data_IF_875393646008
#
_entry.id   IF_875393646008
#
_cell.length_a   1.000
_cell.length_b   1.000
_cell.length_c   1.000
_cell.angle_alpha   90.00
_cell.angle_beta   90.00
_cell.angle_gamma   90.00
#
_symmetry.space_group_name_H-M   'P 1'
#
loop_
_entity.id
_entity.type
_entity.pdbx_description
1 polymer ?
#
# COMPACT_ATOMS: atom_id res chain seq x y z
N UNK A 1 22.87 -3.06 19.11
CA UNK A 1 22.09 -3.09 18.75
C UNK A 1 21.34 -1.91 18.22
N UNK A 2 21.04 -1.68 16.72
CA UNK A 2 19.87 -0.35 16.37
C UNK A 2 18.93 -0.34 17.10
N UNK A 3 18.97 1.11 17.87
CA UNK A 3 17.54 1.46 18.26
C UNK A 3 16.65 1.33 17.41
N UNK A 4 15.05 1.08 17.00
CA UNK A 4 13.99 0.90 16.42
C UNK A 4 14.47 2.05 15.55
N UNK A 5 13.59 2.72 14.41
CA UNK A 5 13.76 3.55 13.91
C UNK A 5 12.90 4.57 13.85
N UNK A 6 12.79 5.80 14.27
CA UNK A 6 12.08 6.95 15.18
C UNK A 6 10.57 7.13 13.77
N UNK A 7 9.81 7.10 14.04
CA UNK A 7 8.08 7.30 13.85
C UNK A 7 8.14 7.80 12.51
N UNK A 8 8.79 9.59 12.68
CA UNK A 8 8.76 9.95 11.10
C UNK A 8 9.50 9.67 9.81
N UNK A 9 9.96 8.53 10.37
CA UNK A 9 10.58 7.46 9.20
C UNK A 9 9.76 6.67 8.33
N UNK A 10 8.32 6.25 9.30
CA UNK A 10 7.34 5.64 8.80
C UNK A 10 5.95 6.19 7.93
N UNK A 11 5.87 5.62 6.53
CA UNK A 11 5.00 6.17 5.99
C UNK A 11 3.64 4.67 5.81
N UNK A 12 2.25 4.82 5.76
CA UNK A 12 1.51 3.85 5.03
C UNK A 12 0.79 4.03 3.79
N UNK A 13 1.13 3.27 2.96
CA UNK A 13 0.95 3.74 1.42
C UNK A 13 -0.19 3.39 1.03
N UNK A 14 -1.69 3.44 0.67
CA UNK A 14 -2.28 2.66 -0.49
C UNK A 14 -2.85 3.32 -1.50
N UNK A 15 -3.37 2.80 -2.82
CA UNK A 15 -3.63 3.48 -4.06
C UNK A 15 -5.05 2.59 -4.52
N UNK A 16 -5.47 3.58 -5.10
CA UNK A 16 -7.08 2.85 -5.99
C UNK A 16 -6.78 3.34 -7.48
N UNK A 17 -6.90 2.05 -8.30
CA UNK A 17 -7.09 1.98 -9.50
C UNK A 17 -8.34 1.74 -10.20
N UNK A 18 -8.48 2.35 -11.32
CA UNK A 18 -9.25 2.33 -12.15
C UNK A 18 -8.68 1.13 -13.54
N UNK A 19 -9.32 0.24 -14.66
CA UNK A 19 -9.19 -0.39 -15.75
C UNK A 19 -8.78 0.36 -16.83
N UNK A 20 -7.80 0.24 -17.42
CA UNK A 20 -7.80 0.62 -19.25
C UNK A 20 -7.33 -0.65 -19.77
N UNK A 21 -7.18 -0.12 -21.23
CA UNK A 21 -7.01 -1.24 -22.66
C UNK A 21 -8.29 -1.87 -22.52
N UNK A 22 -8.31 -3.44 -22.88
CA UNK A 22 -9.51 -3.82 -23.24
C UNK A 22 -9.95 -5.08 -22.21
N UNK A 23 -11.16 -4.18 -22.11
CA UNK A 23 -11.68 -4.93 -20.60
C UNK A 23 -11.35 -4.04 -19.58
N UNK A 24 -10.92 -3.39 -19.18
CA UNK A 24 -10.26 -2.75 -17.80
C UNK A 24 -8.90 -3.63 -17.38
N UNK A 25 -8.83 -4.70 -17.69
CA UNK A 25 -7.55 -5.58 -17.23
C UNK A 25 -5.90 -4.67 -16.93
N UNK A 26 -5.79 -3.35 -17.43
CA UNK A 26 -4.89 -3.03 -16.95
C UNK A 26 -5.00 -2.17 -16.08
N UNK A 27 -4.49 -2.40 -14.65
CA UNK A 27 -4.62 -1.58 -13.66
C UNK A 27 -4.27 -0.48 -13.85
N UNK A 28 -4.40 1.09 -13.54
CA UNK A 28 -3.91 2.50 -14.01
C UNK A 28 -4.32 3.23 -12.28
N UNK A 29 -3.11 3.89 -12.11
CA UNK A 29 -3.25 4.60 -11.02
C UNK A 29 -4.26 5.98 -10.83
N UNK A 30 -5.58 5.83 -10.14
CA UNK A 30 -6.48 6.94 -10.17
C UNK A 30 -6.95 7.54 -8.52
N UNK A 31 -6.10 7.13 -7.49
CA UNK A 31 -6.15 7.99 -6.27
C UNK A 31 -4.87 7.11 -5.50
N UNK A 32 -4.19 8.25 -4.57
CA UNK A 32 -3.07 7.71 -4.07
C UNK A 32 -3.37 8.32 -2.41
N UNK A 33 -3.01 7.99 -1.67
CA UNK A 33 -3.02 8.05 -0.19
C UNK A 33 -2.20 7.60 0.21
N UNK A 34 -1.37 8.37 1.40
CA UNK A 34 -0.01 8.59 2.31
C UNK A 34 -0.15 8.69 3.78
N UNK A 35 0.05 8.24 4.46
CA UNK A 35 -0.32 8.72 6.40
C UNK A 35 1.08 8.47 7.04
N UNK A 36 0.94 9.58 7.92
CA UNK A 36 2.09 9.19 8.45
C UNK A 36 2.08 8.01 9.39
N UNK A 37 3.01 7.97 10.55
CA UNK A 37 3.04 6.87 11.52
C UNK A 37 1.78 6.94 12.78
N UNK A 38 0.98 8.19 12.25
CA UNK A 38 0.05 8.40 13.90
C UNK A 38 -1.43 8.27 12.50
N UNK A 39 -1.45 7.82 11.47
CA UNK A 39 -2.03 7.67 10.49
C UNK A 39 -3.17 9.15 10.43
N UNK A 40 -2.34 9.86 10.24
CA UNK A 40 -2.68 11.30 9.82
C UNK A 40 -2.46 11.41 8.42
N UNK A 41 -3.55 11.98 7.47
CA UNK A 41 -3.38 12.17 5.76
C UNK A 41 -1.91 13.06 5.87
N UNK A 42 -0.86 12.45 5.11
CA UNK A 42 0.12 13.17 4.64
C UNK A 42 0.11 13.84 3.43
N UNK A 43 -0.73 12.93 2.64
CA UNK A 43 -0.99 13.16 0.94
C UNK A 43 -2.32 12.22 0.69
N UNK A 44 -3.27 12.90 0.01
CA UNK A 44 -4.60 11.98 -0.70
C UNK A 44 -5.28 12.82 -1.81
N UNK A 45 -4.22 12.38 -3.51
CA UNK A 45 -5.18 12.86 -4.24
C UNK A 45 -5.72 11.81 -4.96
N UNK A 46 -6.71 12.50 -5.78
CA UNK A 46 -7.40 11.63 -7.14
C UNK A 46 -6.09 12.19 -8.33
N UNK A 47 -5.82 11.26 -9.54
CA UNK A 47 -4.99 11.16 -10.72
C UNK A 47 -5.37 11.38 -11.97
N UNK A 48 -5.45 11.83 -12.72
CA UNK A 48 -5.83 11.92 -14.33
C UNK A 48 -5.25 11.04 -14.32
N UNK A 49 -5.87 10.13 -15.39
CA UNK A 49 -5.85 8.44 -16.16
C UNK A 49 -4.89 9.23 -17.13
N UNK A 50 -3.76 8.23 -17.97
CA UNK A 50 -3.05 8.67 -18.91
C UNK A 50 -3.29 8.16 -20.30
N UNK A 51 -4.50 7.29 -20.10
CA UNK A 51 -5.49 6.62 -21.11
C UNK A 51 -6.73 6.27 -20.91
N UNK A 52 -7.74 6.50 -21.76
CA UNK A 52 -9.09 5.89 -21.20
C UNK A 52 -9.19 4.66 -20.68
N UNK A 53 -9.94 5.46 -19.63
CA UNK A 53 -10.96 4.49 -18.78
C UNK A 53 -11.80 3.50 -19.26
N UNK A 54 -11.55 2.30 -19.24
CA UNK A 54 -12.52 1.43 -19.85
C UNK A 54 -13.63 0.81 -18.46
N UNK A 55 -12.89 0.61 -17.41
CA UNK A 55 -13.58 0.20 -16.27
C UNK A 55 -13.23 1.06 -15.05
N UNK A 56 -14.21 1.79 -13.84
CA UNK A 56 -13.67 2.48 -13.46
C UNK A 56 -13.61 1.80 -11.87
N UNK A 57 -14.20 0.49 -11.86
CA UNK A 57 -14.26 -0.40 -10.63
C UNK A 57 -15.16 0.26 -9.60
N UNK A 58 -15.99 0.95 -9.85
CA UNK A 58 -16.90 1.99 -9.09
C UNK A 58 -17.26 0.91 -8.05
N UNK A 59 -17.70 0.15 -7.88
CA UNK A 59 -18.76 -1.04 -7.26
C UNK A 59 -17.63 -1.40 -5.81
N UNK A 60 -16.49 -1.32 -6.28
CA UNK A 60 -15.28 -1.63 -5.19
C UNK A 60 -14.33 -0.25 -4.39
N UNK A 61 -14.01 0.27 -5.51
CA UNK A 61 -13.43 1.63 -5.13
C UNK A 61 -13.84 3.09 -5.14
N UNK A 62 -15.19 3.19 -5.11
CA UNK A 62 -15.80 4.20 -5.28
C UNK A 62 -15.21 5.20 -6.07
N UNK A 63 -14.97 5.27 -7.21
CA UNK A 63 -14.00 5.94 -7.94
C UNK A 63 -15.06 6.40 -9.34
N UNK A 64 -15.53 7.68 -9.34
CA UNK A 64 -16.44 7.64 -10.56
C UNK A 64 -15.58 8.89 -11.44
N UNK A 65 -15.88 8.80 -12.93
CA UNK A 65 -15.48 10.25 -13.80
C UNK A 65 -15.59 10.82 -13.04
N UNK A 66 -16.62 11.76 -12.51
CA UNK A 66 -16.69 12.77 -11.99
C UNK A 66 -15.64 13.21 -10.97
N UNK A 67 -15.21 12.28 -10.35
CA UNK A 67 -13.56 12.15 -9.50
C UNK A 67 -12.50 12.56 -10.05
N UNK A 68 -12.28 12.09 -11.68
CA UNK A 68 -10.84 11.76 -12.55
C UNK A 68 -10.84 13.09 -13.55
N UNK A 69 -11.93 13.78 -13.38
CA UNK A 69 -11.98 14.99 -14.06
C UNK A 69 -12.20 16.75 -13.26
N UNK A 70 -12.22 16.13 -12.02
CA UNK A 70 -12.60 17.29 -10.68
C UNK A 70 -11.25 18.41 -11.02
N UNK A 71 -11.43 19.41 -10.76
CA UNK A 71 -10.30 20.64 -10.70
C UNK A 71 -9.36 20.14 -10.09
N UNK A 72 -9.22 19.83 -8.82
CA UNK A 72 -8.39 19.17 -7.90
C UNK A 72 -7.64 17.85 -8.55
N UNK A 73 -7.99 17.12 -9.52
CA UNK A 73 -7.53 16.26 -9.68
C UNK A 73 -5.78 16.83 -10.71
N UNK A 74 -4.95 15.82 -10.09
CA UNK A 74 -3.05 15.83 -10.39
C UNK A 74 -3.10 15.13 -11.38
N UNK A 75 -2.03 15.93 -12.21
CA UNK A 75 -1.51 14.95 -13.30
C UNK A 75 -1.05 13.67 -12.84
N UNK A 76 -0.73 12.66 -13.90
CA UNK A 76 0.43 11.00 -13.23
C UNK A 76 1.66 11.51 -13.13
N UNK A 77 2.22 12.85 -13.56
CA UNK A 77 3.51 12.89 -13.52
C UNK A 77 3.76 13.85 -12.32
N UNK A 78 3.03 14.54 -12.14
CA UNK A 78 3.25 15.51 -10.61
C UNK A 78 2.97 14.54 -9.85
N UNK A 79 2.04 13.55 -9.70
CA UNK A 79 2.01 12.79 -8.19
C UNK A 79 3.14 11.80 -8.64
N UNK A 80 3.39 11.06 -9.45
CA UNK A 80 4.72 10.62 -9.33
C UNK A 80 5.80 10.82 -8.78
N UNK A 81 6.62 12.42 -9.47
CA UNK A 81 7.44 12.90 -8.65
C UNK A 81 7.35 13.36 -7.32
N UNK A 82 6.11 13.68 -6.86
CA UNK A 82 5.39 13.91 -5.69
C UNK A 82 5.74 12.84 -4.62
N UNK A 83 5.15 11.65 -4.84
CA UNK A 83 5.33 10.56 -4.48
C UNK A 83 6.71 10.00 -4.07
N UNK A 84 7.43 10.02 -5.27
CA UNK A 84 8.62 9.63 -5.62
C UNK A 84 9.61 10.47 -4.30
N UNK A 85 9.88 11.26 -4.26
CA UNK A 85 10.08 12.45 -3.33
C UNK A 85 9.99 12.60 -1.70
N UNK A 86 8.71 12.11 -1.68
CA UNK A 86 8.34 11.69 -0.82
C UNK A 86 8.46 10.64 0.78
N UNK A 87 8.64 9.70 -0.29
CA UNK A 87 8.73 8.65 0.30
C UNK A 87 10.28 7.77 0.08
N UNK A 88 11.54 8.78 -0.46
CA UNK A 88 12.93 8.49 -1.08
C UNK A 88 13.06 8.42 0.84
N UNK A 89 13.79 7.45 1.19
CA UNK A 89 14.38 6.65 2.64
C UNK A 89 13.66 6.89 3.58
N UNK A 90 12.49 7.05 3.09
CA UNK A 90 11.30 6.23 4.51
C UNK A 90 10.86 5.08 4.36
N UNK A 91 10.76 4.04 5.18
CA UNK A 91 10.03 2.96 5.40
C UNK A 91 8.34 2.55 5.10
N UNK A 92 8.22 1.88 4.17
CA UNK A 92 6.69 1.78 3.45
C UNK A 92 6.22 0.54 4.23
N UNK A 93 5.09 1.47 4.80
CA UNK A 93 4.13 0.20 5.92
C UNK A 93 2.76 0.37 4.47
N UNK A 94 2.36 -0.72 4.58
CA UNK A 94 1.04 -1.60 3.75
C UNK A 94 0.83 -2.63 3.28
N UNK A 95 -0.13 -3.23 2.72
CA UNK A 95 -0.84 -4.45 1.92
C UNK A 95 -0.09 -4.67 0.39
N UNK A 96 0.53 -5.31 0.57
CA UNK A 96 0.63 -5.84 -0.79
C UNK A 96 0.91 -4.63 -1.60
N UNK A 97 2.65 -4.00 -1.28
CA UNK A 97 2.92 -2.35 -1.75
C UNK A 97 3.39 -2.92 -2.95
N UNK A 98 3.58 -3.97 -3.56
CA UNK A 98 3.65 -3.90 -5.00
C UNK A 98 2.64 -3.58 -6.02
N UNK A 99 1.73 -3.67 -5.84
CA UNK A 99 0.62 -3.32 -6.58
C UNK A 99 0.65 -2.02 -6.65
N UNK A 100 0.75 -0.94 -5.55
CA UNK A 100 1.01 0.22 -5.22
C UNK A 100 2.04 1.05 -6.23
N UNK A 101 3.36 0.33 -5.72
CA UNK A 101 4.85 0.64 -6.37
C UNK A 101 4.35 0.58 -7.76
N UNK A 102 3.87 -0.22 -8.54
CA UNK A 102 3.75 -0.77 -9.57
C UNK A 102 2.52 0.08 -10.53
N UNK A 103 1.70 0.59 -10.23
CA UNK A 103 0.83 1.74 -10.28
C UNK A 103 1.48 2.89 -10.47
N UNK A 104 2.53 3.12 -9.64
CA UNK A 104 2.95 4.52 -9.10
C UNK A 104 3.69 4.46 -10.41
N UNK A 105 4.52 3.18 -10.83
CA UNK A 105 5.90 3.37 -11.60
C UNK A 105 7.31 3.27 -10.82
N UNK A 106 7.37 3.19 -9.42
CA UNK A 106 8.26 4.10 -8.28
C UNK A 106 9.10 2.62 -7.94
N UNK A 107 10.27 2.18 -8.13
CA UNK A 107 10.87 1.53 -7.02
C UNK A 107 11.16 2.08 -6.00
N UNK A 108 11.30 0.97 -4.94
CA UNK A 108 11.16 1.31 -3.68
C UNK A 108 12.37 0.29 -2.60
N UNK A 109 13.75 0.48 -2.33
CA UNK A 109 14.14 -0.76 -1.40
C UNK A 109 13.66 -1.88 -0.76
N UNK A 110 13.74 -3.05 -1.09
CA UNK A 110 12.91 -4.09 0.11
C UNK A 110 12.80 -3.55 1.51
N UNK A 111 14.20 -3.91 1.65
CA UNK A 111 14.64 -3.69 3.05
C UNK A 111 13.70 -2.50 4.14
N UNK A 112 13.30 -1.35 3.41
CA UNK A 112 12.40 0.30 3.79
C UNK A 112 11.32 -0.43 3.74
N UNK A 113 10.60 -1.96 3.45
CA UNK A 113 9.04 -2.35 3.28
C UNK A 113 8.77 -3.22 4.46
N UNK A 114 7.50 -2.98 4.89
CA UNK A 114 6.75 -3.15 6.05
C UNK A 114 5.32 -3.97 5.23
N UNK A 115 5.52 -4.86 4.44
CA UNK A 115 4.37 -5.10 3.59
C UNK A 115 3.49 -6.26 4.92
N UNK A 116 2.61 -6.17 5.17
CA UNK A 116 2.02 -6.57 5.94
C UNK A 116 1.23 -8.13 5.56
N UNK A 117 1.12 -8.11 4.22
CA UNK A 117 0.94 -9.12 3.28
C UNK A 117 1.70 -10.26 2.84
N UNK A 118 3.04 -10.14 3.59
CA UNK A 118 4.31 -10.95 3.61
C UNK A 118 4.52 -11.24 4.74
N UNK A 119 4.33 -10.30 5.90
CA UNK A 119 5.04 -10.93 7.39
C UNK A 119 4.60 -12.30 7.54
N UNK A 120 5.68 -12.97 8.02
CA UNK A 120 5.32 -14.45 8.01
C UNK A 120 4.67 -15.19 9.52
N UNK A 121 5.01 -14.02 10.66
CA UNK A 121 4.19 -14.14 11.74
C UNK A 121 2.83 -14.22 11.72
N UNK A 122 1.89 -12.97 10.59
CA UNK A 122 0.71 -13.23 10.64
C UNK A 122 0.27 -14.11 9.43
N UNK A 123 1.32 -14.48 8.86
CA UNK A 123 0.40 -15.52 7.74
C UNK A 123 0.30 -17.37 8.49
N UNK A 124 1.73 -17.28 9.65
CA UNK A 124 1.55 -18.23 10.58
C UNK A 124 0.63 -18.76 11.54
N UNK A 125 -0.07 -17.30 11.84
CA UNK A 125 -1.09 -17.20 13.06
C UNK A 125 -2.20 -17.75 12.58
N UNK A 126 -2.23 -17.56 10.92
CA UNK A 126 -3.13 -18.25 10.08
C UNK A 126 -3.47 -19.06 9.63
N UNK A 127 -2.32 -19.82 9.61
CA UNK A 127 -1.96 -21.21 9.37
C UNK A 127 -2.03 -21.48 7.43
N UNK A 128 -1.32 -19.86 7.11
CA UNK A 128 -0.81 -19.69 5.53
C UNK A 128 0.04 -19.34 5.19
N UNK A 129 1.48 -20.31 5.24
CA UNK A 129 2.69 -19.31 5.38
C UNK A 129 2.97 -19.08 4.20
N UNK A 130 2.50 -19.80 3.04
CA UNK A 130 2.52 -19.41 1.26
C UNK A 130 1.89 -19.05 0.53
N UNK A 131 0.82 -18.36 1.07
CA UNK A 131 -0.37 -17.79 0.85
C UNK A 131 -0.63 -16.10 1.22
N UNK A 132 -0.69 -15.53 0.36
CA UNK A 132 -1.02 -13.74 0.11
C UNK A 132 -2.34 -13.58 0.81
N UNK A 133 -2.71 -13.45 2.24
CA UNK A 133 -3.90 -13.22 3.39
C UNK A 133 -4.76 -11.67 2.88
N UNK A 134 -5.53 -11.56 2.44
CA UNK A 134 -6.47 -10.27 2.26
C UNK A 134 -6.51 -9.21 3.29
N UNK A 135 -5.92 -8.05 3.29
CA UNK A 135 -6.02 -6.84 4.27
C UNK A 135 -7.40 -7.24 5.16
N UNK A 136 -8.88 -7.13 4.54
CA UNK A 136 -9.83 -7.50 5.79
C UNK A 136 -9.90 -8.64 6.18
N UNK A 137 -9.17 -9.59 5.65
CA UNK A 137 -9.19 -11.15 6.63
C UNK A 137 -7.93 -11.09 7.71
N UNK A 138 -6.89 -10.16 7.51
CA UNK A 138 -6.15 -9.82 8.38
C UNK A 138 -6.23 -9.05 9.86
N UNK A 139 -7.26 -8.12 9.70
CA UNK A 139 -7.66 -7.14 9.98
C UNK A 139 -8.77 -7.62 10.92
N UNK A 140 -9.71 -8.60 10.84
CA UNK A 140 -10.49 -9.36 11.01
C UNK A 140 -9.50 -10.38 12.21
N UNK A 141 -9.16 -11.35 11.82
CA UNK A 141 -8.48 -12.39 12.47
C UNK A 141 -7.30 -12.21 13.33
N UNK A 142 -6.49 -10.85 13.46
CA UNK A 142 -5.59 -10.61 13.96
C UNK A 142 -6.21 -9.21 14.89
N UNK A 143 -7.48 -8.26 14.60
CA UNK A 143 -7.25 -7.41 15.44
C UNK A 143 -8.82 -6.86 15.49
N UNK A 144 -9.49 -8.39 15.49
CA UNK A 144 -11.53 -8.02 15.60
C UNK A 144 -11.80 -6.51 14.73
N UNK A 145 -11.01 -6.53 14.08
CA UNK A 145 -11.36 -4.97 12.97
C UNK A 145 -12.01 -5.00 11.93
N UNK A 146 -13.09 -4.22 11.66
CA UNK A 146 -13.88 -4.45 10.56
C UNK A 146 -13.43 -3.47 9.45
N UNK A 147 -13.16 -3.72 8.41
CA UNK A 147 -12.83 -2.54 7.12
C UNK A 147 -13.10 -3.19 5.98
N UNK A 148 -12.65 -2.18 4.49
CA UNK A 148 -13.29 -3.01 3.59
C UNK A 148 -14.33 -3.22 3.97
N UNK A 149 -15.44 -2.56 4.11
CA UNK A 149 -17.06 -2.61 4.45
C UNK A 149 -17.79 -1.97 2.90
N UNK A 150 -18.45 -2.43 2.21
CA UNK A 150 -18.56 -1.87 1.09
C UNK A 150 -17.67 -1.65 0.13
N UNK A 151 -17.32 -0.52 -0.26
CA UNK A 151 -16.14 -0.01 -0.98
C UNK A 151 -15.13 0.46 -0.21
N UNK A 152 -13.43 -0.11 -0.91
CA UNK A 152 -12.52 -0.08 -0.46
C UNK A 152 -11.74 1.31 -0.33
N UNK A 153 -11.99 1.69 0.38
CA UNK A 153 -11.41 3.82 0.82
C UNK A 153 -10.10 3.27 1.56
N UNK A 154 -9.00 4.21 0.39
CA UNK A 154 -7.25 3.93 0.51
C UNK A 154 -7.03 4.46 1.82
N UNK A 155 -7.89 5.41 2.20
CA UNK A 155 -7.35 6.06 3.76
C UNK A 155 -7.42 5.15 5.16
N UNK A 156 -8.71 4.17 4.72
CA UNK A 156 -8.83 3.07 5.90
C UNK A 156 -7.80 1.85 5.44
N UNK A 157 -7.38 1.31 4.22
CA UNK A 157 -6.64 0.57 4.26
C UNK A 157 -5.17 0.95 4.49
N UNK A 158 -4.94 2.25 3.95
CA UNK A 158 -3.46 2.30 4.76
C UNK A 158 -2.99 2.78 6.32
N UNK A 159 -4.75 2.87 6.91
CA UNK A 159 -4.63 3.12 8.45
C UNK A 159 -4.41 1.35 8.60
N UNK A 160 -5.40 0.72 8.10
CA UNK A 160 -5.23 -0.52 9.08
C UNK A 160 -3.85 -1.51 8.59
N UNK A 161 -3.71 -1.17 7.27
CA UNK A 161 -2.15 -1.69 7.24
C UNK A 161 -1.14 -0.99 8.25
N UNK A 162 -1.09 0.01 8.35
CA UNK A 162 -0.45 0.43 9.89
C UNK A 162 -0.58 0.11 11.23
N UNK A 163 -1.66 -0.21 11.46
CA UNK A 163 -2.02 -0.91 12.74
C UNK A 163 -1.87 -2.01 12.85
N UNK A 164 -1.94 -2.70 11.43
CA UNK A 164 -1.17 -4.10 11.65
C UNK A 164 0.46 -4.01 11.78
N UNK A 165 0.71 -3.20 11.35
CA UNK A 165 2.20 -3.53 11.59
C UNK A 165 2.77 -2.95 13.11
N UNK A 166 1.80 -1.88 13.52
CA UNK A 166 2.20 -1.62 14.74
C UNK A 166 1.28 -2.45 16.19
N UNK A 167 0.73 -3.49 15.70
CA UNK A 167 0.57 -4.52 16.40
C UNK A 167 1.62 -5.70 16.66
N UNK A 168 2.89 -5.54 15.74
CA UNK A 168 3.89 -6.65 15.98
C UNK A 168 4.87 -5.84 15.48
N UNK A 169 5.22 -4.36 15.89
CA UNK A 169 6.20 -3.57 14.97
C UNK A 169 7.51 -3.56 15.51
N UNK A 170 7.75 -4.02 17.07
CA UNK A 170 8.70 -4.32 18.30
C UNK A 170 9.51 -5.40 17.99
N UNK A 171 8.64 -6.45 17.75
CA UNK A 171 9.33 -8.31 16.86
C UNK A 171 10.03 -7.67 16.00
N UNK A 172 8.90 -7.18 14.68
CA UNK A 172 9.62 -6.81 13.13
C UNK A 172 10.48 -6.08 13.37
N UNK A 173 10.94 -4.89 13.70
CA UNK A 173 12.08 -3.75 14.18
C UNK A 173 13.11 -4.91 14.74
N UNK A 174 12.88 -5.61 15.82
CA UNK A 174 13.99 -6.42 16.79
C UNK A 174 14.90 -7.61 15.34
N UNK A 175 13.59 -8.32 15.10
CA UNK A 175 13.91 -9.09 13.55
C UNK A 175 14.94 -8.36 12.58
N UNK A 176 14.72 -7.44 12.19
CA UNK A 176 15.24 -6.27 10.93
C UNK A 176 16.51 -6.16 11.98
N UNK A 177 16.44 -5.17 12.81
CA UNK A 177 17.65 -4.96 13.78
C UNK A 177 18.58 -6.13 14.07
N UNK A 178 18.73 -7.42 13.83
CA UNK A 178 19.30 -8.70 14.01
C UNK A 178 19.89 -9.51 12.28
N UNK A 179 19.67 -8.89 11.71
CA UNK A 179 19.95 -9.04 9.98
C UNK A 179 18.67 -10.04 9.74
N UNK A 180 17.97 -10.10 10.12
CA UNK A 180 16.58 -11.68 9.42
C UNK A 180 15.40 -10.79 8.82
N UNK A 181 15.36 -11.56 7.85
CA UNK A 181 14.00 -10.91 7.23
C UNK A 181 12.82 -11.68 7.45
N UNK A 182 12.21 -11.34 8.23
CA UNK A 182 10.52 -12.02 8.82
C UNK A 182 9.55 -12.24 7.73
N UNK A 183 9.69 -11.74 6.24
CA UNK A 183 8.84 -11.52 5.47
C UNK A 183 8.88 -12.23 4.56
N UNK A 184 8.44 -12.79 3.62
CA UNK A 184 8.31 -13.54 2.60
C UNK A 184 8.42 -12.74 1.41
N UNK A 185 9.24 -12.82 -0.19
CA UNK A 185 9.27 -12.33 -1.25
C UNK A 185 7.63 -12.32 -1.85
N UNK A 186 8.37 -10.87 -2.19
CA UNK A 186 7.02 -10.30 -3.27
C UNK A 186 7.01 -11.11 -4.57
N UNK A 187 6.04 -10.96 -5.24
CA UNK A 187 5.94 -11.68 -6.27
C UNK A 187 6.61 -11.19 -7.36
N UNK A 188 7.43 -12.10 -8.04
CA UNK A 188 8.98 -11.87 -8.98
C UNK A 188 8.36 -11.21 -10.27
N UNK A 189 7.21 -11.38 -10.74
CA UNK A 189 6.12 -10.24 -11.54
C UNK A 189 6.38 -9.05 -11.17
N UNK A 190 6.64 -8.63 -10.00
CA UNK A 190 6.81 -7.06 -9.24
C UNK A 190 8.16 -6.98 -9.47
N UNK A 191 9.32 -8.12 -9.25
CA UNK A 191 10.83 -7.04 -9.17
C UNK A 191 11.45 -5.72 -9.56
N UNK A 192 10.82 -5.25 -10.70
CA UNK A 192 11.53 -4.07 -11.25
C UNK A 192 10.66 -2.93 -9.95
N UNK A 193 9.53 -3.48 -9.10
CA UNK A 193 9.23 -2.25 -7.92
C UNK A 193 10.30 -2.54 -6.93
N UNK A 194 11.34 -3.04 -6.73
CA UNK A 194 11.89 -3.54 -5.33
C UNK A 194 13.18 -3.51 -5.85
N UNK A 195 14.20 -2.06 -5.21
CA UNK A 195 15.81 -2.20 -5.42
C UNK A 195 16.48 -2.80 -4.64
#
# INVERSE_FOLDING_TARGET
MAPPPPSDRFLAISCSNVGVGPGGTTSMLARVVIVDYRGKVVFDRYVSPTMQVTDYRTSTTGISEAHLKSSDVWSFSMVQQYVANLIDGKILVGHSIWNDLSVLGIPHPAVYTRDVALYQPFRNALRSPHQVIGLQTLAWQLMCRRCQEGQHHPVENARVALDLYRSDADNWEAAISKGNWPSALPPSTFSRCYL
#
